data_IF_083657427558
#
_entry.id   IF_083657427558
#
_cell.length_a   1.000
_cell.length_b   1.000
_cell.length_c   1.000
_cell.angle_alpha   90.00
_cell.angle_beta   90.00
_cell.angle_gamma   90.00
#
_symmetry.space_group_name_H-M   'P 1'
#
loop_
_entity.id
_entity.type
_entity.pdbx_description
1 polymer ?
#
# COMPACT_ATOMS: atom_id res chain seq x y z
N UNK A 1 -0.49 19.30 -6.57
CA UNK A 1 -0.33 17.87 -8.11
C UNK A 1 -1.61 17.63 -7.98
N UNK A 2 -1.91 16.59 -9.28
CA UNK A 2 -3.05 15.74 -9.41
C UNK A 2 -2.84 14.38 -9.31
N UNK A 3 -3.45 13.77 -8.67
CA UNK A 3 -2.96 12.67 -8.16
C UNK A 3 -2.61 11.43 -9.43
N UNK A 4 -3.24 11.88 -10.27
CA UNK A 4 -2.56 10.83 -11.66
C UNK A 4 -1.22 11.39 -11.79
N UNK A 5 -1.11 12.65 -11.69
CA UNK A 5 0.09 12.37 -12.41
C UNK A 5 1.08 12.45 -11.60
N UNK A 6 1.32 12.27 -10.34
CA UNK A 6 1.95 12.15 -8.75
C UNK A 6 1.88 10.45 -9.35
N UNK A 7 1.50 9.61 -9.55
CA UNK A 7 1.84 8.37 -9.88
C UNK A 7 2.31 7.85 -10.94
N UNK A 8 2.17 8.95 -11.84
CA UNK A 8 3.10 8.63 -13.09
C UNK A 8 4.55 8.81 -13.04
N UNK A 9 5.07 10.13 -11.65
CA UNK A 9 6.18 10.42 -11.24
C UNK A 9 6.76 9.06 -10.64
N UNK A 10 5.93 8.75 -9.47
CA UNK A 10 6.17 7.87 -8.86
C UNK A 10 6.91 6.46 -9.16
N UNK A 11 5.99 6.14 -10.18
CA UNK A 11 6.35 4.58 -10.89
C UNK A 11 7.93 4.89 -11.83
N UNK A 12 7.88 6.20 -12.26
CA UNK A 12 9.39 6.68 -13.09
C UNK A 12 10.29 6.47 -11.93
N UNK A 13 10.18 7.06 -10.69
CA UNK A 13 11.13 7.49 -9.96
C UNK A 13 11.66 5.94 -9.10
N UNK A 14 10.32 5.72 -8.97
CA UNK A 14 10.48 3.74 -7.79
C UNK A 14 10.45 2.52 -9.01
N UNK A 15 10.37 2.42 -10.21
CA UNK A 15 9.68 1.60 -10.86
C UNK A 15 7.74 1.12 -10.80
N UNK A 16 7.33 0.71 -11.70
CA UNK A 16 6.40 -0.44 -11.44
C UNK A 16 6.10 -1.12 -9.81
N UNK A 17 6.19 -0.56 -9.01
CA UNK A 17 6.48 -1.72 -7.95
C UNK A 17 5.15 -1.18 -6.93
N UNK A 18 4.88 -2.15 -6.10
CA UNK A 18 3.76 -1.82 -4.67
C UNK A 18 4.92 -1.97 -3.92
N UNK A 19 4.52 -1.31 -2.98
CA UNK A 19 5.98 -0.94 -1.83
C UNK A 19 5.36 -1.72 -0.47
N UNK A 20 4.29 -2.64 -0.77
CA UNK A 20 3.99 -3.78 0.11
C UNK A 20 3.96 -5.08 -0.67
N UNK A 21 4.96 -4.98 -1.67
CA UNK A 21 5.30 -6.43 -2.71
C UNK A 21 3.82 -7.02 -3.24
N UNK A 22 3.07 -6.39 -3.08
CA UNK A 22 2.03 -6.67 -4.04
C UNK A 22 2.45 -6.86 -5.06
N UNK A 23 1.56 -8.07 -5.94
CA UNK A 23 1.42 -8.44 -7.61
C UNK A 23 0.90 -7.29 -8.29
N UNK A 24 1.25 -6.69 -9.40
CA UNK A 24 0.63 -5.91 -9.82
C UNK A 24 -0.43 -6.37 -11.38
N UNK A 25 -1.24 -6.22 -11.27
CA UNK A 25 -2.03 -6.80 -12.48
C UNK A 25 -3.27 -6.10 -13.17
N UNK A 26 -3.95 -6.30 -13.53
CA UNK A 26 -5.04 -5.34 -14.23
C UNK A 26 -5.98 -5.79 -13.38
N UNK A 27 -5.92 -6.79 -12.51
CA UNK A 27 -7.10 -7.21 -11.25
C UNK A 27 -6.69 -6.67 -9.98
N UNK A 28 -5.41 -5.79 -10.04
CA UNK A 28 -4.64 -5.66 -8.93
C UNK A 28 -4.34 -4.39 -9.23
N UNK A 29 -4.45 -3.24 -9.82
CA UNK A 29 -3.90 -2.19 -10.20
C UNK A 29 -2.75 -1.44 -9.23
N UNK A 30 -1.95 -0.46 -9.73
CA UNK A 30 -1.52 0.10 -8.50
C UNK A 30 -2.81 1.45 -8.64
N UNK A 31 -2.15 1.95 -6.99
CA UNK A 31 -2.96 2.94 -6.59
C UNK A 31 -1.98 3.77 -5.60
N UNK A 32 -2.21 5.39 -5.01
CA UNK A 32 -1.48 6.12 -4.43
C UNK A 32 -2.12 5.94 -2.74
N UNK A 33 -1.03 5.39 -2.06
CA UNK A 33 -1.14 5.92 -0.75
C UNK A 33 -0.62 7.13 -0.32
N UNK A 34 -1.53 7.89 0.48
CA UNK A 34 -1.00 8.80 1.26
C UNK A 34 -0.58 8.84 3.04
N UNK A 35 0.46 8.98 3.51
CA UNK A 35 1.14 8.55 4.33
C UNK A 35 0.54 9.69 5.48
N UNK A 36 0.08 10.33 5.21
CA UNK A 36 -0.70 11.47 6.14
C UNK A 36 -2.30 11.43 5.32
N UNK A 37 -2.83 11.27 5.81
CA UNK A 37 -4.17 10.88 4.61
C UNK A 37 -4.82 12.67 4.31
N UNK A 38 -5.49 12.91 3.47
CA UNK A 38 -5.83 13.94 2.84
C UNK A 38 -6.81 14.71 3.56
N UNK A 39 -7.87 13.85 4.92
CA UNK A 39 -9.07 14.22 5.55
C UNK A 39 -8.19 15.14 6.74
N UNK A 40 -6.93 14.77 7.41
CA UNK A 40 -5.42 15.36 8.48
C UNK A 40 -5.07 16.20 7.86
N UNK A 41 -5.17 17.01 6.42
CA UNK A 41 -4.46 17.85 6.25
C UNK A 41 -3.20 17.62 5.16
N UNK A 42 -3.23 16.25 4.82
CA UNK A 42 -2.06 15.58 4.19
C UNK A 42 -2.11 16.24 2.92
N UNK A 43 -1.06 16.46 2.32
CA UNK A 43 -0.85 16.99 0.93
C UNK A 43 -0.70 16.30 0.12
N UNK A 44 -0.51 16.39 -1.67
CA UNK A 44 -0.67 15.72 -2.72
C UNK A 44 0.87 15.81 -3.25
N UNK A 45 1.85 15.62 -2.39
CA UNK A 45 3.18 15.81 -2.78
C UNK A 45 4.01 14.68 -3.23
N UNK A 46 5.01 14.34 -3.87
CA UNK A 46 5.46 13.19 -3.73
C UNK A 46 6.02 12.49 -2.06
N UNK A 47 6.56 12.93 -1.67
CA UNK A 47 7.33 13.04 -0.07
C UNK A 47 6.36 11.90 0.87
N UNK A 48 4.97 12.51 0.71
CA UNK A 48 3.89 12.26 1.07
C UNK A 48 2.82 11.29 0.80
N UNK A 49 3.43 10.30 -0.54
CA UNK A 49 2.63 9.47 -0.92
C UNK A 49 3.45 8.04 -1.48
N UNK A 50 2.94 6.89 -1.47
CA UNK A 50 3.40 5.61 -1.72
C UNK A 50 2.84 4.99 -2.72
N UNK A 51 2.90 4.20 -3.40
CA UNK A 51 2.54 3.09 -4.47
C UNK A 51 2.26 1.88 -3.83
N UNK A 52 0.72 1.93 -3.54
CA UNK A 52 0.25 0.58 -3.50
C UNK A 52 -0.53 0.25 -4.48
N UNK A 53 -0.55 -1.38 -4.89
CA UNK A 53 -1.55 -2.09 -5.62
C UNK A 53 -3.15 -1.82 -4.34
N UNK A 54 -4.12 -1.89 -5.19
CA UNK A 54 -5.13 -1.88 -4.57
C UNK A 54 -5.55 -2.78 -3.12
N UNK A 55 -4.84 -3.74 -3.34
CA UNK A 55 -5.40 -4.87 -2.82
C UNK A 55 -4.73 -5.10 -1.30
N UNK A 56 -3.46 -4.38 -1.38
CA UNK A 56 -2.38 -4.11 -0.47
C UNK A 56 -2.83 -2.90 0.55
N UNK A 57 -3.46 -2.07 -0.78
CA UNK A 57 -4.11 -0.46 0.14
C UNK A 57 -5.60 -0.63 0.73
N UNK A 58 -5.97 -1.71 0.37
CA UNK A 58 -7.13 -2.12 1.39
C UNK A 58 -6.67 -3.03 2.59
N UNK A 59 -5.65 -3.79 2.52
CA UNK A 59 -5.15 -4.88 3.21
C UNK A 59 -4.49 -3.64 4.42
N UNK A 60 -3.67 -2.77 4.43
CA UNK A 60 -3.47 -1.19 5.04
C UNK A 60 -4.43 -0.74 5.66
N UNK A 61 -5.47 -0.53 4.89
CA UNK A 61 -6.32 0.63 5.42
C UNK A 61 -7.45 -0.23 6.86
N UNK A 62 -7.50 -1.32 6.79
CA UNK A 62 -7.83 -2.70 7.40
C UNK A 62 -6.67 -2.56 8.59
N UNK A 63 -5.40 -3.04 8.57
CA UNK A 63 -4.50 -2.55 9.97
C UNK A 63 -4.24 -1.35 10.49
N UNK A 64 -5.02 0.12 9.45
CA UNK A 64 -4.79 1.42 10.47
C UNK A 64 -6.06 1.08 11.41
N UNK A 65 -7.16 0.74 10.60
CA UNK A 65 -8.13 0.92 11.38
C UNK A 65 -8.07 -0.13 12.50
N UNK A 66 -7.53 -1.03 12.92
CA UNK A 66 -7.43 -1.77 14.14
C UNK A 66 -6.01 -1.45 15.07
N UNK A 67 -5.09 -1.30 14.21
CA UNK A 67 -3.73 -1.23 14.81
C UNK A 67 -3.25 0.15 14.22
N UNK A 68 -3.41 0.78 15.09
CA UNK A 68 -2.84 2.26 14.21
C UNK A 68 -1.39 2.76 14.38
N UNK A 69 -0.93 2.09 15.42
CA UNK A 69 0.45 1.92 15.30
C UNK A 69 0.98 1.47 14.84
N UNK A 70 0.94 -0.14 14.20
CA UNK A 70 1.33 -0.82 13.05
C UNK A 70 0.97 -0.09 11.64
N UNK A 71 0.15 1.04 12.11
CA UNK A 71 -0.27 1.52 10.39
C UNK A 71 1.06 2.43 9.88
N UNK A 72 1.66 2.89 11.08
CA UNK A 72 2.46 4.34 11.33
C UNK A 72 3.75 3.70 11.20
N UNK A 73 3.93 2.77 11.62
CA UNK A 73 5.25 1.50 11.38
C UNK A 73 5.56 1.28 9.82
N UNK A 74 4.16 1.01 9.17
CA UNK A 74 4.20 0.54 7.78
C UNK A 74 4.60 1.83 7.00
N UNK A 75 3.81 3.02 7.25
CA UNK A 75 4.39 4.20 7.12
C UNK A 75 5.84 4.34 6.65
N UNK A 76 6.32 4.38 8.36
CA UNK A 76 7.73 4.35 8.03
C UNK A 76 8.72 3.85 7.02
N UNK A 77 8.18 2.28 6.64
CA UNK A 77 8.44 1.24 5.95
C UNK A 77 8.30 2.37 4.75
N UNK A 78 7.36 2.54 4.40
CA UNK A 78 7.25 3.35 2.69
C UNK A 78 8.19 4.49 2.53
N UNK A 79 8.37 4.94 3.75
CA UNK A 79 9.81 6.20 3.33
C UNK A 79 10.77 5.48 3.52
N UNK A 80 11.12 4.71 3.94
CA UNK A 80 12.44 3.94 4.12
C UNK A 80 12.89 2.88 2.72
N UNK A 81 11.68 2.35 1.74
CA UNK A 81 11.84 1.56 0.74
C UNK A 81 11.46 2.46 -0.30
N UNK A 82 11.33 3.58 -0.22
CA UNK A 82 11.44 5.10 -1.24
C UNK A 82 12.69 5.33 -1.54
N UNK A 83 13.94 5.37 -0.19
CA UNK A 83 15.52 5.60 -0.59
C UNK A 83 16.17 4.23 -0.73
N UNK A 84 15.64 3.35 0.09
CA UNK A 84 16.75 2.46 -0.48
C UNK A 84 16.28 1.29 -1.14
N UNK A 85 15.52 1.00 -1.87
CA UNK A 85 14.84 0.04 -2.59
C UNK A 85 15.23 -1.43 -2.20
N UNK A 86 14.72 -2.01 -1.06
CA UNK A 86 15.30 -2.90 -0.23
C UNK A 86 14.07 -4.18 -0.60
N UNK A 87 14.53 -5.07 -1.15
CA UNK A 87 13.51 -6.10 -2.20
C UNK A 87 12.99 -7.25 -0.97
N UNK A 88 14.38 -7.58 -0.16
CA UNK A 88 14.20 -8.19 0.77
C UNK A 88 13.40 -7.93 1.66
N UNK A 89 13.48 -6.91 2.52
CA UNK A 89 12.49 -6.44 3.48
C UNK A 89 11.30 -6.28 2.54
N UNK A 90 10.64 -5.95 1.57
CA UNK A 90 9.40 -5.52 0.89
C UNK A 90 8.65 -7.09 1.13
N UNK A 91 9.72 -8.22 0.59
CA UNK A 91 9.27 -9.52 0.64
C UNK A 91 8.44 -9.78 2.26
N UNK A 92 9.90 -9.31 3.05
CA UNK A 92 8.97 -9.82 4.94
C UNK A 92 8.43 -8.77 4.91
N UNK A 93 7.81 -7.38 4.68
CA UNK A 93 6.71 -6.71 4.81
C UNK A 93 5.49 -7.29 3.86
N UNK A 94 5.61 -7.93 3.10
CA UNK A 94 4.22 -8.21 2.95
C UNK A 94 3.59 -9.45 2.91
N UNK A 95 4.35 -9.94 3.79
CA UNK A 95 4.71 -11.91 4.76
C UNK A 95 3.71 -11.19 5.84
N UNK A 96 4.50 -9.81 6.90
CA UNK A 96 3.81 -9.23 7.56
C UNK A 96 2.55 -8.86 7.69
N UNK A 97 2.15 -8.31 6.97
CA UNK A 97 0.78 -7.66 6.39
C UNK A 97 -0.12 -8.58 5.75
N UNK A 98 -0.04 -9.60 5.24
CA UNK A 98 -0.70 -10.60 5.10
C UNK A 98 -0.99 -11.78 5.88
N UNK A 99 -0.32 -12.11 7.22
CA UNK A 99 -0.43 -12.63 8.37
C UNK A 99 -1.55 -11.52 9.40
N UNK A 100 -1.32 -10.88 9.69
CA UNK A 100 -1.79 -9.59 10.09
C UNK A 100 -3.48 -9.50 9.65
N UNK A 101 -3.43 -9.54 8.36
CA UNK A 101 -5.02 -9.06 7.74
C UNK A 101 -5.54 -10.49 7.42
N UNK A 102 -5.12 -11.80 7.77
CA UNK A 102 -5.60 -12.97 8.22
C UNK A 102 -6.11 -13.13 9.27
N UNK A 103 -4.83 -12.53 10.59
CA UNK A 103 -5.69 -12.51 11.73
C UNK A 103 -6.60 -11.59 12.04
N UNK A 104 -6.86 -10.85 11.23
CA UNK A 104 -7.74 -10.08 11.22
C UNK A 104 -9.39 -10.59 11.26
N UNK A 105 -9.44 -11.54 10.30
CA UNK A 105 -10.43 -12.34 9.67
C UNK A 105 -10.48 -11.98 8.07
N UNK A 106 -9.57 -11.45 8.22
CA UNK A 106 -9.72 -10.92 6.27
C UNK A 106 -9.17 -11.96 5.31
N UNK A 107 -9.96 -12.12 4.21
CA UNK A 107 -9.06 -13.13 3.08
C UNK A 107 -9.68 -12.59 1.95
N UNK A 108 -8.69 -12.95 0.59
CA UNK A 108 -8.54 -12.24 -0.83
C UNK A 108 -9.53 -13.25 -1.30
N UNK A 109 -10.95 -12.24 -1.67
CA UNK A 109 -11.61 -12.99 -3.19
C UNK A 109 -11.33 -12.24 -4.03
N UNK A 110 -11.54 -12.94 -5.25
CA UNK A 110 -11.43 -13.10 -6.48
C UNK A 110 -13.27 -12.57 -6.91
N UNK A 111 -13.45 -11.08 -7.26
CA UNK A 111 -15.01 -10.83 -7.58
C UNK A 111 -14.98 -10.08 -8.87
N UNK A 112 -15.15 -10.57 -9.88
CA UNK A 112 -15.31 -10.32 -11.11
C UNK A 112 -14.09 -9.58 -11.57
N UNK A 113 -13.81 -8.65 -11.90
CA UNK A 113 -12.76 -7.84 -12.44
C UNK A 113 -11.75 -7.53 -11.45
N UNK A 114 -11.89 -7.55 -10.32
CA UNK A 114 -10.76 -6.55 -9.22
C UNK A 114 -10.93 -7.92 -7.83
N UNK A 115 -9.42 -7.98 -7.40
CA UNK A 115 -9.10 -8.65 -6.43
C UNK A 115 -9.61 -7.67 -5.02
N UNK A 116 -10.75 -8.64 -4.27
CA UNK A 116 -10.90 -8.03 -2.75
C UNK A 116 -10.39 -7.95 -2.16
N UNK A 117 -10.25 -7.26 -0.52
CA UNK A 117 -10.34 -8.06 0.86
C UNK A 117 -11.65 -7.92 1.24
N UNK A 118 -12.07 -9.19 1.99
CA UNK A 118 -13.10 -9.85 2.39
C UNK A 118 -13.19 -10.41 4.23
N UNK A 119 -13.86 -10.00 4.88
CA UNK A 119 -14.08 -10.14 6.38
C UNK A 119 -14.59 -11.67 6.34
N UNK A 120 -14.93 -12.47 6.79
CA UNK A 120 -15.52 -13.35 7.48
C UNK A 120 -16.34 -13.12 8.27
#
# INVERSE_FOLDING_TARGET
MKGKEAKIILIREHGNICFLGGEISKKNPITIHHLVPVRMGGQTVLVNLALLCRLEHDMFNAIECCYPKTAEELNDYFRYFKETHDLKMLKQMREYVLSLTQDLGYHVEERGKILTLKRK
#
